data_IF_563065142394
#
_entry.id   IF_563065142394
#
_cell.length_a   1.000
_cell.length_b   1.000
_cell.length_c   1.000
_cell.angle_alpha   90.00
_cell.angle_beta   90.00
_cell.angle_gamma   90.00
#
_symmetry.space_group_name_H-M   'P 1'
#
loop_
_entity.id
_entity.type
_entity.pdbx_description
1 polymer ?
#
# COMPACT_ATOMS: atom_id res chain seq x y z
N UNK A 1 22.84 7.01 -40.82
CA UNK A 1 21.83 6.48 -40.90
C UNK A 1 21.26 8.12 -41.26
N UNK A 2 20.08 8.28 -41.93
CA UNK A 2 19.23 9.42 -42.87
C UNK A 2 18.45 9.69 -42.52
N UNK A 3 17.48 10.69 -41.69
CA UNK A 3 16.42 11.11 -41.55
C UNK A 3 15.99 12.03 -42.30
N UNK A 4 15.00 12.61 -42.33
CA UNK A 4 14.85 13.72 -43.11
C UNK A 4 14.48 15.25 -42.51
N UNK A 5 14.15 14.76 -41.03
CA UNK A 5 14.10 15.94 -40.30
C UNK A 5 14.25 15.60 -38.35
N UNK A 6 14.67 16.40 -37.73
CA UNK A 6 15.08 15.80 -36.56
C UNK A 6 13.86 15.45 -35.27
N UNK A 7 12.55 16.45 -35.87
CA UNK A 7 11.32 15.92 -34.76
C UNK A 7 10.84 14.32 -35.51
N UNK A 8 11.58 13.89 -36.74
CA UNK A 8 10.95 12.40 -36.74
C UNK A 8 11.66 11.22 -35.81
N UNK A 9 13.02 11.54 -34.87
CA UNK A 9 13.94 11.20 -34.74
C UNK A 9 13.23 11.08 -33.09
N UNK A 10 12.88 12.83 -32.65
CA UNK A 10 13.48 13.13 -31.14
C UNK A 10 11.51 13.78 -31.07
N UNK A 11 11.18 13.66 -29.71
CA UNK A 11 10.47 13.67 -29.04
C UNK A 11 10.16 15.37 -28.26
N UNK A 12 11.49 15.91 -27.96
CA UNK A 12 11.68 17.00 -27.38
C UNK A 12 13.25 17.13 -26.87
N UNK A 13 13.34 18.21 -26.58
CA UNK A 13 14.88 19.06 -26.37
C UNK A 13 15.78 18.19 -25.77
N UNK A 14 15.25 17.58 -24.43
CA UNK A 14 15.96 16.39 -23.33
C UNK A 14 16.76 15.06 -24.34
N UNK A 15 15.18 14.88 -25.08
CA UNK A 15 16.01 13.35 -25.95
C UNK A 15 16.68 14.10 -27.08
N UNK A 16 17.18 15.08 -27.52
CA UNK A 16 18.15 15.22 -28.75
C UNK A 16 19.58 15.33 -27.73
N UNK A 17 19.53 15.79 -26.52
CA UNK A 17 20.63 15.34 -25.97
C UNK A 17 21.22 13.86 -25.76
N UNK A 18 20.12 12.75 -25.44
CA UNK A 18 19.96 11.47 -25.22
C UNK A 18 20.55 11.08 -26.59
N UNK A 19 19.96 11.21 -27.67
CA UNK A 19 20.34 10.60 -28.90
C UNK A 19 21.58 11.29 -29.17
N UNK A 20 22.54 12.61 -29.35
CA UNK A 20 23.38 12.74 -29.39
C UNK A 20 24.15 12.31 -28.66
N UNK A 21 24.46 11.74 -27.54
CA UNK A 21 24.86 10.90 -26.21
C UNK A 21 25.10 9.60 -27.26
N UNK A 22 24.03 8.51 -27.34
CA UNK A 22 24.11 7.23 -28.01
C UNK A 22 24.72 7.83 -29.29
N UNK A 23 24.39 8.58 -30.03
CA UNK A 23 25.45 8.54 -31.29
C UNK A 23 27.02 9.07 -31.51
N UNK A 24 27.39 9.51 -30.23
CA UNK A 24 28.41 9.60 -29.76
C UNK A 24 29.39 8.56 -29.82
N UNK A 25 28.48 7.51 -28.60
CA UNK A 25 29.48 6.82 -27.89
C UNK A 25 29.01 5.57 -28.84
N UNK A 26 28.43 5.04 -29.84
CA UNK A 26 28.32 4.11 -30.53
C UNK A 26 29.05 4.30 -32.35
N UNK A 27 29.55 5.98 -32.17
CA UNK A 27 30.72 5.95 -33.08
C UNK A 27 29.78 6.03 -34.55
N UNK A 28 28.31 6.06 -34.42
CA UNK A 28 27.24 6.62 -35.71
C UNK A 28 27.54 7.85 -36.13
N UNK A 29 27.06 7.97 -37.24
CA UNK A 29 27.05 8.85 -38.59
C UNK A 29 25.59 9.34 -38.61
N UNK A 30 24.81 10.39 -38.20
CA UNK A 30 23.80 11.15 -38.66
C UNK A 30 23.97 12.13 -39.80
N UNK A 31 22.76 11.82 -40.75
CA UNK A 31 22.66 13.14 -41.47
C UNK A 31 21.29 12.95 -41.59
N UNK A 32 21.08 14.76 -41.48
CA UNK A 32 19.60 15.97 -41.26
C UNK A 32 19.67 16.07 -42.64
N UNK A 33 18.24 16.06 -43.08
CA UNK A 33 18.10 16.32 -44.68
C UNK A 33 17.78 17.44 -44.80
N UNK A 34 16.56 17.98 -43.91
CA UNK A 34 15.85 19.54 -43.77
C UNK A 34 15.75 19.92 -42.24
N UNK A 35 15.45 21.39 -42.18
CA UNK A 35 14.81 21.84 -40.81
C UNK A 35 16.60 23.02 -40.40
N UNK A 36 16.19 23.50 -38.88
CA UNK A 36 17.47 24.17 -38.73
C UNK A 36 18.69 23.19 -38.02
N UNK A 37 18.47 21.78 -38.31
CA UNK A 37 19.82 20.95 -38.19
C UNK A 37 20.33 20.31 -39.31
N UNK A 38 19.50 20.49 -40.76
CA UNK A 38 19.60 20.48 -42.02
C UNK A 38 21.81 20.25 -42.38
N UNK A 39 21.62 21.30 -41.73
CA UNK A 39 23.76 21.90 -42.16
C UNK A 39 24.70 20.98 -41.05
N UNK A 40 24.15 20.01 -40.45
CA UNK A 40 24.56 19.31 -39.63
C UNK A 40 24.72 18.40 -39.98
N UNK A 41 25.95 17.84 -40.47
CA UNK A 41 26.44 16.56 -40.57
C UNK A 41 27.13 15.75 -39.69
N UNK A 42 27.01 14.92 -39.00
CA UNK A 42 27.15 14.47 -37.88
C UNK A 42 28.04 12.99 -38.64
N UNK A 43 28.14 12.71 -39.93
CA UNK A 43 28.50 11.41 -40.29
C UNK A 43 29.92 12.44 -40.36
N UNK A 44 31.12 13.49 -40.27
CA UNK A 44 32.03 13.42 -40.36
C UNK A 44 33.14 12.74 -38.97
N UNK A 45 33.90 12.07 -39.41
CA UNK A 45 35.19 11.80 -38.49
C UNK A 45 35.95 12.56 -38.62
N UNK A 46 35.83 14.38 -38.39
CA UNK A 46 36.70 15.20 -38.89
C UNK A 46 37.25 15.62 -37.34
N UNK A 47 38.68 15.51 -37.41
CA UNK A 47 39.09 15.89 -36.20
C UNK A 47 38.75 17.55 -35.44
N UNK A 48 37.95 18.36 -36.05
CA UNK A 48 37.21 19.06 -35.27
C UNK A 48 35.52 19.06 -34.47
N UNK A 49 35.08 17.73 -34.67
CA UNK A 49 34.13 17.34 -34.51
C UNK A 49 33.77 16.92 -32.91
N UNK A 50 34.71 17.19 -32.35
CA UNK A 50 34.39 17.41 -31.08
C UNK A 50 33.81 19.01 -30.71
N UNK A 51 34.34 19.94 -31.61
CA UNK A 51 34.05 21.16 -30.83
C UNK A 51 32.34 21.48 -32.32
N UNK A 52 32.09 20.93 -32.88
CA UNK A 52 30.89 21.29 -33.36
C UNK A 52 29.53 20.32 -32.40
N UNK A 53 30.24 19.25 -31.89
CA UNK A 53 29.15 18.55 -30.82
C UNK A 53 29.07 19.19 -29.77
N UNK A 54 30.12 19.83 -29.58
CA UNK A 54 30.18 20.82 -28.09
C UNK A 54 29.46 21.74 -28.43
N UNK A 55 29.33 22.21 -29.67
CA UNK A 55 28.48 24.07 -30.09
C UNK A 55 27.11 23.78 -29.95
N UNK A 56 27.16 22.30 -30.60
CA UNK A 56 25.25 21.78 -30.84
C UNK A 56 24.89 21.41 -29.42
N UNK A 57 25.53 20.81 -28.72
CA UNK A 57 25.03 20.09 -27.38
C UNK A 57 25.09 21.27 -26.28
N UNK A 58 25.61 22.85 -26.25
CA UNK A 58 25.77 23.70 -25.69
C UNK A 58 24.74 24.54 -25.96
N UNK A 59 24.43 24.40 -27.21
CA UNK A 59 22.94 26.06 -27.89
C UNK A 59 22.09 24.39 -27.20
N UNK A 60 21.36 22.96 -27.86
CA UNK A 60 20.56 22.63 -26.99
C UNK A 60 20.73 22.44 -25.48
N UNK A 61 21.76 22.66 -24.68
CA UNK A 61 21.29 22.70 -23.47
C UNK A 61 20.73 24.01 -22.64
N UNK A 62 20.91 25.51 -23.74
CA UNK A 62 20.34 26.70 -23.67
C UNK A 62 19.15 26.34 -23.60
N UNK A 63 18.96 25.85 -24.60
CA UNK A 63 17.82 26.18 -25.08
C UNK A 63 16.54 25.15 -23.68
N UNK A 64 17.36 24.16 -23.11
CA UNK A 64 16.99 23.44 -22.22
C UNK A 64 16.55 24.21 -20.79
N UNK A 65 17.86 25.09 -20.76
CA UNK A 65 17.64 26.25 -19.77
C UNK A 65 16.64 27.35 -19.70
N UNK A 66 16.04 27.18 -20.93
CA UNK A 66 15.41 28.35 -21.14
C UNK A 66 13.97 27.84 -20.84
N UNK A 67 13.68 26.05 -21.09
CA UNK A 67 12.54 25.54 -20.81
C UNK A 67 12.63 25.24 -19.22
N UNK A 68 13.49 25.42 -18.65
CA UNK A 68 13.57 25.69 -16.90
C UNK A 68 13.14 27.21 -16.44
N UNK A 69 13.48 28.04 -16.58
CA UNK A 69 12.85 29.57 -17.00
C UNK A 69 11.35 29.82 -17.38
N UNK A 70 10.91 28.68 -18.06
CA UNK A 70 9.63 28.64 -18.34
C UNK A 70 9.24 28.14 -17.18
N UNK A 71 10.03 26.97 -17.20
CA UNK A 71 9.12 25.74 -15.77
C UNK A 71 9.01 26.90 -14.54
N UNK A 72 9.56 27.80 -14.16
CA UNK A 72 9.76 28.44 -13.27
C UNK A 72 8.45 29.52 -13.11
N UNK A 73 8.54 30.38 -14.11
CA UNK A 73 7.37 31.30 -14.47
C UNK A 73 6.34 30.85 -14.73
N UNK A 74 5.94 29.04 -14.89
CA UNK A 74 4.62 28.50 -14.69
C UNK A 74 4.05 28.23 -13.13
N UNK A 75 5.18 27.91 -11.94
CA UNK A 75 4.91 27.47 -11.04
C UNK A 75 5.06 29.09 -10.26
N UNK A 76 5.38 29.97 -10.83
CA UNK A 76 4.89 31.16 -10.30
C UNK A 76 3.75 31.54 -10.03
N UNK A 77 3.40 31.14 -11.60
CA UNK A 77 1.60 31.45 -12.04
C UNK A 77 1.15 30.72 -11.46
N UNK A 78 0.94 29.16 -10.73
CA UNK A 78 0.56 28.46 -10.15
C UNK A 78 -0.07 28.73 -8.49
N UNK A 79 1.30 29.40 -8.01
CA UNK A 79 1.60 29.96 -6.81
C UNK A 79 0.40 31.36 -6.65
N UNK A 80 0.51 31.95 -7.45
CA UNK A 80 -0.46 33.19 -7.81
C UNK A 80 -1.77 32.88 -8.09
N UNK A 81 -2.33 31.59 -8.62
CA UNK A 81 -3.54 31.34 -8.67
C UNK A 81 -3.77 30.74 -7.25
N UNK A 82 -3.08 29.78 -6.66
CA UNK A 82 -3.51 29.11 -5.72
C UNK A 82 -3.79 30.37 -4.32
N UNK A 83 -3.32 31.53 -4.26
CA UNK A 83 -3.46 32.79 -4.08
C UNK A 83 -4.64 33.37 -3.75
N UNK A 84 -4.75 33.47 -5.19
CA UNK A 84 -6.12 33.42 -5.48
C UNK A 84 -7.18 32.61 -5.20
N UNK A 85 -7.44 31.58 -4.65
CA UNK A 85 -7.96 30.59 -4.22
C UNK A 85 -8.50 29.65 -5.45
N UNK A 86 -7.76 29.55 -6.51
CA UNK A 86 -7.85 28.80 -7.32
C UNK A 86 -7.11 27.33 -7.38
N UNK A 87 -8.17 26.23 -7.04
CA UNK A 87 -7.59 24.81 -7.00
C UNK A 87 -7.32 24.45 -8.49
N UNK A 88 -6.18 23.20 -8.41
CA UNK A 88 -6.24 22.81 -9.58
C UNK A 88 -6.69 20.85 -9.30
N UNK A 89 -6.13 20.34 -10.08
CA UNK A 89 -6.29 18.98 -9.88
C UNK A 89 -8.10 18.59 -10.55
N UNK A 90 -8.53 17.64 -10.26
CA UNK A 90 -9.72 16.85 -10.54
C UNK A 90 -10.71 17.14 -10.05
N UNK A 91 -11.42 18.11 -10.34
CA UNK A 91 -13.05 18.62 -10.10
C UNK A 91 -13.97 17.42 -9.19
N UNK A 92 -14.21 17.85 -8.28
CA UNK A 92 -14.81 16.89 -6.98
C UNK A 92 -15.95 16.27 -7.80
N UNK A 93 -16.07 14.74 -7.41
CA UNK A 93 -17.55 13.62 -8.06
C UNK A 93 -18.53 14.13 -7.30
N UNK A 94 -18.67 14.26 -5.95
CA UNK A 94 -19.99 15.09 -5.18
C UNK A 94 -19.63 16.42 -5.36
N UNK A 95 -20.68 17.29 -5.97
CA UNK A 95 -20.78 18.53 -5.81
C UNK A 95 -21.19 19.34 -4.70
N UNK A 96 -20.89 20.25 -4.36
CA UNK A 96 -21.04 20.65 -3.54
C UNK A 96 -22.47 20.68 -2.53
N UNK A 97 -23.47 21.01 -3.80
CA UNK A 97 -24.57 20.94 -3.48
C UNK A 97 -25.13 19.59 -2.43
N UNK A 98 -24.49 18.58 -2.90
CA UNK A 98 -24.96 17.07 -2.81
C UNK A 98 -24.30 16.74 -1.62
N UNK A 99 -23.15 17.34 -1.41
CA UNK A 99 -21.71 17.08 0.06
C UNK A 99 -23.19 16.77 1.19
N UNK A 100 -23.92 18.29 1.35
CA UNK A 100 -24.75 18.32 2.28
C UNK A 100 -25.97 16.98 2.82
N UNK A 101 -26.32 16.81 2.12
CA UNK A 101 -27.23 15.26 1.49
C UNK A 101 -26.52 14.67 1.76
N UNK A 102 -25.47 14.15 1.68
CA UNK A 102 -24.69 12.72 2.06
C UNK A 102 -24.05 12.38 3.19
N UNK A 103 -23.74 14.00 3.80
CA UNK A 103 -23.53 14.28 5.10
C UNK A 103 -24.92 14.42 6.10
N UNK A 104 -25.95 14.63 6.41
CA UNK A 104 -27.18 14.69 6.67
C UNK A 104 -27.38 12.92 6.93
N UNK A 105 -27.31 12.00 5.38
CA UNK A 105 -27.76 10.90 5.43
C UNK A 105 -26.53 10.01 6.45
N UNK A 106 -24.98 10.62 6.57
CA UNK A 106 -24.37 9.86 7.19
C UNK A 106 -24.67 10.02 8.97
N UNK A 107 -24.95 11.01 9.32
CA UNK A 107 -25.14 11.41 10.71
C UNK A 107 -26.53 10.83 10.88
N UNK A 108 -27.37 10.99 10.16
CA UNK A 108 -28.66 10.21 10.45
C UNK A 108 -28.45 8.50 10.65
N UNK A 109 -27.52 8.04 10.28
CA UNK A 109 -27.17 6.06 10.71
C UNK A 109 -27.44 5.69 9.52
N UNK A 110 -27.77 6.17 8.30
CA UNK A 110 -27.70 5.49 7.03
C UNK A 110 -26.54 5.23 6.46
N UNK A 111 -26.55 3.76 6.23
CA UNK A 111 -25.21 3.25 5.35
C UNK A 111 -24.78 3.84 4.03
N UNK A 112 -23.24 4.00 4.07
CA UNK A 112 -22.40 4.68 3.28
C UNK A 112 -22.90 4.07 1.48
N UNK A 113 -24.00 2.92 1.89
CA UNK A 113 -24.45 2.40 0.24
C UNK A 113 -25.12 3.00 -0.59
N UNK A 114 -26.24 3.29 0.51
CA UNK A 114 -27.10 4.18 0.42
C UNK A 114 -27.36 5.67 -0.47
N UNK A 115 -26.44 6.37 0.46
CA UNK A 115 -26.18 7.91 -0.75
C UNK A 115 -25.13 7.49 -1.96
N UNK A 116 -24.28 6.70 -2.03
CA UNK A 116 -23.64 5.96 -3.01
C UNK A 116 -24.69 5.50 -4.48
N UNK A 117 -25.60 4.58 -3.99
CA UNK A 117 -26.67 3.92 -5.04
C UNK A 117 -27.65 5.57 -5.49
N UNK A 118 -28.13 5.83 -4.68
CA UNK A 118 -28.83 7.58 -4.85
C UNK A 118 -28.27 8.49 -5.49
N UNK A 119 -26.89 8.67 -5.26
CA UNK A 119 -26.67 9.67 -5.95
C UNK A 119 -25.81 9.27 -7.59
N UNK A 120 -25.57 7.70 -7.42
CA UNK A 120 -25.14 7.30 -8.74
C UNK A 120 -23.36 7.69 -8.44
N UNK A 121 -22.75 7.37 -7.45
CA UNK A 121 -21.15 7.46 -7.25
C UNK A 121 -20.69 6.61 -6.52
N UNK A 122 -19.22 6.29 -6.82
CA UNK A 122 -18.57 5.57 -5.94
C UNK A 122 -18.88 5.34 -4.77
N UNK A 123 -18.61 4.23 -4.16
CA UNK A 123 -18.62 4.03 -2.03
C UNK A 123 -17.46 4.96 -1.69
N UNK A 124 -16.24 5.23 -2.72
CA UNK A 124 -14.69 5.71 -2.20
C UNK A 124 -15.06 7.01 -2.52
N UNK A 125 -15.89 7.93 -3.16
CA UNK A 125 -16.60 9.19 -3.15
C UNK A 125 -17.35 9.76 -2.05
N UNK A 126 -18.12 8.61 -1.82
CA UNK A 126 -18.80 8.61 -0.52
C UNK A 126 -18.24 9.43 0.78
N UNK A 127 -17.24 8.35 0.94
CA UNK A 127 -16.16 8.49 1.88
C UNK A 127 -15.24 9.40 1.90
N UNK A 128 -14.79 9.96 0.30
CA UNK A 128 -14.17 11.40 0.70
C UNK A 128 -15.21 12.29 0.77
N UNK A 129 -16.18 12.59 0.51
CA UNK A 129 -17.08 13.69 0.98
C UNK A 129 -17.33 13.68 2.29
N UNK A 130 -16.95 12.69 3.06
CA UNK A 130 -17.62 12.26 5.05
C UNK A 130 -16.40 12.17 5.85
N UNK A 131 -15.16 12.49 4.67
CA UNK A 131 -14.29 11.94 5.70
C UNK A 131 -13.70 12.65 6.83
N UNK A 132 -14.02 14.01 7.29
CA UNK A 132 -14.15 14.98 7.97
C UNK A 132 -14.85 14.62 9.23
N UNK A 133 -16.19 13.80 8.89
CA UNK A 133 -17.04 13.12 9.83
C UNK A 133 -16.82 11.91 10.42
N UNK A 134 -16.24 11.21 9.15
CA UNK A 134 -16.09 9.94 9.81
C UNK A 134 -14.84 10.25 11.11
N UNK A 135 -15.17 9.01 12.57
CA UNK A 135 -14.42 8.92 13.17
C UNK A 135 -13.09 8.43 12.30
N UNK A 136 -12.06 9.76 12.61
CA UNK A 136 -10.16 8.64 11.88
C UNK A 136 -10.44 7.62 12.49
N UNK A 137 -10.12 6.28 11.99
CA UNK A 137 -9.83 4.90 13.03
C UNK A 137 -8.34 5.51 12.98
N UNK A 138 -8.33 6.57 14.40
CA UNK A 138 -7.52 6.23 15.23
C UNK A 138 -7.94 5.08 15.73
N UNK A 139 -7.18 3.88 15.83
CA UNK A 139 -7.04 2.89 16.50
C UNK A 139 -6.86 3.33 17.69
N UNK A 140 -7.88 3.15 18.66
CA UNK A 140 -8.28 3.77 19.82
C UNK A 140 -7.15 3.87 20.64
N UNK A 141 -6.80 5.21 21.27
CA UNK A 141 -5.54 5.39 22.05
C UNK A 141 -6.35 4.84 23.44
N UNK A 142 -6.06 3.58 23.24
CA UNK A 142 -5.58 2.57 24.08
C UNK A 142 -4.55 1.81 24.17
N UNK A 143 -3.51 2.58 24.48
CA UNK A 143 -2.19 2.49 24.44
C UNK A 143 -1.40 1.45 25.00
N UNK A 144 -2.53 0.23 25.31
CA UNK A 144 -1.96 -1.11 25.91
C UNK A 144 -2.90 -2.17 25.14
N UNK A 145 -3.86 -1.83 24.10
CA UNK A 145 -3.99 -2.32 23.18
C UNK A 145 -3.42 -3.11 22.01
N UNK A 146 -2.72 -4.73 21.73
CA UNK A 146 -1.92 -5.06 20.62
C UNK A 146 -2.89 -5.04 19.63
N UNK A 147 -2.25 -4.13 18.31
CA UNK A 147 -3.39 -4.75 16.89
C UNK A 147 -4.15 -5.70 16.51
N UNK A 148 -4.73 -5.64 16.75
CA UNK A 148 -6.42 -6.74 16.23
C UNK A 148 -5.53 -7.51 15.49
N UNK A 149 -4.78 -8.84 16.48
CA UNK A 149 -4.19 -10.15 15.51
C UNK A 149 -5.41 -10.86 15.13
N UNK A 150 -5.28 -11.08 13.59
CA UNK A 150 -6.00 -11.58 12.60
C UNK A 150 -6.24 -12.84 13.64
N UNK A 151 -7.39 -13.51 13.87
CA UNK A 151 -8.14 -14.88 14.16
C UNK A 151 -7.01 -16.11 13.82
N UNK A 152 -6.47 -16.61 14.52
CA UNK A 152 -5.49 -17.80 14.22
C UNK A 152 -6.34 -19.40 14.59
N UNK A 153 -6.47 -20.28 13.61
CA UNK A 153 -7.25 -21.48 14.41
C UNK A 153 -6.20 -22.20 14.46
N UNK A 154 -6.34 -22.77 15.72
CA UNK A 154 -5.69 -24.27 16.38
C UNK A 154 -6.62 -25.14 16.89
N UNK A 155 -6.26 -26.32 17.03
CA UNK A 155 -6.52 -27.34 17.24
C UNK A 155 -5.89 -27.43 18.57
N UNK A 156 -6.77 -27.39 19.31
CA UNK A 156 -6.54 -28.12 21.12
C UNK A 156 -7.04 -29.09 21.28
N UNK A 157 -5.90 -29.72 22.12
CA UNK A 157 -6.28 -31.37 22.78
C UNK A 157 -7.30 -31.44 23.26
N UNK A 158 -7.98 -32.33 23.38
CA UNK A 158 -9.42 -32.41 24.22
C UNK A 158 -9.02 -32.40 25.61
N UNK A 159 -8.08 -33.02 26.31
CA UNK A 159 -7.66 -32.46 27.59
C UNK A 159 -7.51 -31.16 28.54
N UNK A 160 -7.13 -30.71 27.20
CA UNK A 160 -6.32 -29.41 27.72
C UNK A 160 -8.24 -28.18 27.91
N UNK A 161 -8.68 -28.97 27.06
CA UNK A 161 -10.30 -28.28 26.41
C UNK A 161 -10.75 -28.40 27.91
N UNK A 162 -10.60 -29.70 28.22
CA UNK A 162 -11.64 -30.07 29.51
C UNK A 162 -10.92 -29.87 30.50
N UNK A 163 -9.83 -29.43 30.80
CA UNK A 163 -9.47 -28.64 32.04
C UNK A 163 -9.82 -27.35 32.29
N UNK A 164 -9.43 -26.24 30.57
CA UNK A 164 -9.79 -25.23 30.94
C UNK A 164 -11.68 -24.73 30.90
N UNK A 165 -12.43 -25.65 30.46
CA UNK A 165 -13.53 -25.38 31.21
C UNK A 165 -13.56 -25.87 32.50
N UNK A 166 -13.28 -26.24 33.10
CA UNK A 166 -13.24 -26.17 34.58
C UNK A 166 -12.06 -25.01 35.53
N UNK A 167 -11.15 -24.24 34.50
CA UNK A 167 -10.57 -23.24 35.40
C UNK A 167 -11.80 -22.34 35.46
N UNK A 168 -10.64 -20.64 36.25
CA UNK A 168 -11.74 -19.55 36.20
C UNK A 168 -11.06 -18.84 34.64
N UNK A 169 -11.57 -18.75 33.80
CA UNK A 169 -11.60 -18.00 32.52
C UNK A 169 -12.16 -16.62 32.61
N UNK A 170 -11.08 -15.18 32.07
CA UNK A 170 -11.86 -14.42 31.41
C UNK A 170 -12.70 -14.14 30.13
N UNK A 171 -13.41 -13.49 29.86
CA UNK A 171 -14.67 -13.31 29.26
C UNK A 171 -14.40 -13.64 27.40
N UNK A 172 -13.05 -13.18 27.38
CA UNK A 172 -12.67 -13.44 25.83
C UNK A 172 -11.92 -15.22 25.86
N UNK A 173 -11.15 -15.74 26.87
CA UNK A 173 -10.62 -17.11 26.74
C UNK A 173 -12.07 -17.96 26.68
N UNK A 174 -13.26 -17.32 27.48
CA UNK A 174 -14.55 -18.20 27.39
C UNK A 174 -15.24 -18.50 26.19
N UNK A 175 -15.11 -17.04 26.10
CA UNK A 175 -15.92 -17.03 24.32
C UNK A 175 -14.87 -18.10 23.23
N UNK A 176 -13.96 -18.01 23.25
CA UNK A 176 -13.09 -18.20 22.43
C UNK A 176 -13.37 -19.92 22.58
N UNK A 177 -13.33 -20.64 24.00
CA UNK A 177 -13.69 -21.93 24.20
C UNK A 177 -14.94 -22.44 23.60
N UNK A 178 -15.70 -21.48 23.65
CA UNK A 178 -17.53 -21.62 23.76
C UNK A 178 -17.75 -21.59 22.29
N UNK A 179 -17.13 -20.96 21.17
CA UNK A 179 -16.98 -20.88 19.92
C UNK A 179 -16.58 -21.80 19.05
N UNK A 180 -15.44 -22.90 20.14
CA UNK A 180 -14.62 -23.78 19.24
C UNK A 180 -15.50 -25.01 19.32
N UNK A 181 -15.17 -25.63 17.88
CA UNK A 181 -15.56 -27.00 16.88
C UNK A 181 -14.88 -28.34 17.64
N UNK A 182 -15.62 -28.56 17.81
CA UNK A 182 -15.08 -30.46 18.88
C UNK A 182 -14.65 -31.21 17.26
N UNK A 183 -13.88 -31.59 17.47
CA UNK A 183 -13.76 -32.70 16.30
C UNK A 183 -13.41 -34.09 16.82
N UNK A 184 -14.03 -35.11 16.79
CA UNK A 184 -13.71 -36.13 17.20
C UNK A 184 -12.72 -36.98 17.11
N UNK A 185 -11.62 -37.61 16.98
CA UNK A 185 -10.27 -38.10 16.77
C UNK A 185 -10.18 -39.24 17.64
N UNK A 186 -10.64 -40.41 17.40
CA UNK A 186 -10.54 -42.10 17.72
C UNK A 186 -11.36 -42.05 19.23
N UNK A 187 -10.06 -42.28 20.59
CA UNK A 187 -10.56 -42.24 22.15
C UNK A 187 -10.61 -41.40 22.51
N UNK A 188 -10.24 -39.94 21.48
CA UNK A 188 -10.60 -38.77 22.31
C UNK A 188 -10.95 -37.20 21.27
N UNK A 189 -10.93 -36.22 21.18
CA UNK A 189 -11.47 -35.11 20.28
C UNK A 189 -10.03 -33.78 20.87
N UNK A 190 -10.36 -32.98 19.40
CA UNK A 190 -9.49 -31.86 19.66
C UNK A 190 -11.06 -31.21 19.34
N UNK A 191 -10.83 -29.77 20.05
CA UNK A 191 -11.81 -28.46 20.20
C UNK A 191 -10.31 -28.04 18.99
N UNK A 192 -10.97 -27.45 17.80
CA UNK A 192 -10.46 -26.30 17.08
C UNK A 192 -11.26 -25.16 17.56
N UNK A 193 -10.11 -24.38 17.99
CA UNK A 193 -10.72 -23.15 18.67
C UNK A 193 -9.69 -21.45 17.37
N UNK A 194 -10.64 -20.65 17.04
CA UNK A 194 -10.02 -19.57 16.59
C UNK A 194 -10.33 -18.36 17.47
N UNK A 195 -8.69 -17.92 17.41
CA UNK A 195 -8.98 -16.91 18.48
C UNK A 195 -8.01 -15.61 18.10
N UNK A 196 -7.28 -15.01 18.68
CA UNK A 196 -6.00 -14.47 18.77
C UNK A 196 -4.77 -14.95 19.12
N UNK A 197 -3.21 -14.76 18.83
CA UNK A 197 -2.67 -15.64 19.70
C UNK A 197 -2.38 -15.11 20.83
N UNK A 198 -2.21 -13.58 21.25
CA UNK A 198 -2.48 -13.41 22.44
C UNK A 198 -3.40 -14.20 23.20
N UNK A 199 -4.67 -14.22 23.14
CA UNK A 199 -5.63 -15.69 23.62
C UNK A 199 -5.17 -17.04 23.44
N UNK A 200 -4.62 -17.55 22.45
CA UNK A 200 -4.30 -19.03 22.78
C UNK A 200 -2.82 -19.20 23.67
N UNK A 201 -2.35 -18.01 23.75
CA UNK A 201 -1.21 -17.83 24.63
C UNK A 201 -1.19 -17.69 25.81
N UNK A 202 -2.90 -17.08 26.34
CA UNK A 202 -3.20 -16.86 27.88
C UNK A 202 -3.41 -18.03 27.75
N UNK A 203 -4.50 -18.71 26.99
CA UNK A 203 -5.17 -19.76 27.74
C UNK A 203 -4.15 -21.15 27.86
N UNK A 204 -2.90 -21.19 27.03
CA UNK A 204 -2.01 -22.14 27.41
C UNK A 204 -0.84 -21.60 28.84
N UNK A 205 -0.82 -20.30 29.47
CA UNK A 205 -0.41 -19.29 30.47
C UNK A 205 -1.55 -20.40 31.84
N UNK A 206 -2.60 -19.92 31.72
CA UNK A 206 -3.47 -21.15 32.55
C UNK A 206 -3.93 -22.43 32.58
N UNK A 207 -3.00 -23.25 32.02
CA UNK A 207 -2.62 -24.74 31.98
C UNK A 207 -1.20 -24.75 32.38
N UNK A 208 -0.73 -23.57 32.61
CA UNK A 208 0.92 -23.61 33.75
C UNK A 208 1.06 -24.82 34.83
N UNK A 209 -0.40 -24.87 35.21
CA UNK A 209 -0.36 -25.85 36.80
C UNK A 209 -0.28 -27.62 36.20
N UNK A 210 -0.66 -27.51 35.19
CA UNK A 210 -0.22 -29.21 34.54
C UNK A 210 1.01 -29.83 34.63
N UNK A 211 1.81 -28.89 34.45
CA UNK A 211 3.49 -29.04 34.69
C UNK A 211 3.99 -29.89 35.70
N UNK A 212 3.36 -29.69 36.65
CA UNK A 212 3.59 -30.38 38.22
C UNK A 212 3.12 -31.32 38.28
N UNK A 213 2.67 -31.57 39.62
CA UNK A 213 2.11 -32.69 40.20
C UNK A 213 0.62 -32.76 40.17
N UNK A 214 0.18 -31.93 39.67
CA UNK A 214 -1.46 -31.69 39.52
C UNK A 214 -1.76 -32.57 37.71
N UNK A 215 -0.63 -32.51 36.54
CA UNK A 215 -1.26 -32.92 35.65
C UNK A 215 -1.06 -34.50 35.39
N UNK A 216 -1.90 -34.88 35.17
CA UNK A 216 -1.32 -36.99 34.72
C UNK A 216 -0.17 -36.76 33.07
N UNK A 217 0.29 -37.31 33.22
CA UNK A 217 1.12 -37.93 31.84
C UNK A 217 0.82 -37.06 30.81
N UNK A 218 -0.96 -38.00 30.50
CA UNK A 218 -1.10 -37.63 29.20
C UNK A 218 -1.82 -36.16 29.39
N UNK A 219 -2.30 -35.19 30.40
CA UNK A 219 -2.29 -33.99 30.50
C UNK A 219 -0.84 -32.97 30.09
N UNK A 220 -0.23 -33.39 30.78
CA UNK A 220 1.63 -32.94 30.00
C UNK A 220 2.09 -33.10 28.60
N UNK A 221 1.04 -34.11 28.64
CA UNK A 221 1.62 -34.69 27.05
C UNK A 221 0.79 -33.18 26.13
N UNK A 222 -0.55 -33.27 26.77
CA UNK A 222 -1.66 -32.58 25.52
C UNK A 222 -1.37 -31.58 25.78
N UNK A 223 -0.62 -30.32 26.46
CA UNK A 223 0.02 -29.28 26.80
C UNK A 223 0.87 -28.52 26.06
N UNK A 224 2.06 -29.88 25.52
CA UNK A 224 3.29 -29.71 24.95
C UNK A 224 2.80 -29.32 23.57
N UNK A 225 2.06 -30.43 23.05
CA UNK A 225 1.43 -30.42 22.16
C UNK A 225 0.65 -29.24 21.22
N UNK A 226 -0.27 -28.73 22.48
CA UNK A 226 -0.54 -27.26 22.11
C UNK A 226 0.55 -26.21 22.19
N UNK A 227 1.35 -26.00 23.01
CA UNK A 227 2.08 -25.31 23.32
C UNK A 227 3.38 -25.32 22.00
N UNK A 228 3.46 -26.62 21.09
CA UNK A 228 4.23 -26.60 19.91
C UNK A 228 3.38 -26.21 19.03
N UNK A 229 2.27 -25.98 19.34
CA UNK A 229 0.82 -25.24 17.84
C UNK A 229 1.04 -24.00 17.98
N UNK A 230 0.94 -23.70 19.24
CA UNK A 230 1.18 -21.65 19.62
C UNK A 230 2.68 -21.04 18.94
N UNK A 231 3.60 -22.21 19.09
CA UNK A 231 4.93 -22.01 18.86
C UNK A 231 5.41 -21.93 17.16
N UNK A 232 4.59 -22.38 16.81
CA UNK A 232 4.64 -22.51 15.07
C UNK A 232 4.06 -21.53 14.25
N UNK A 233 3.24 -20.80 15.25
CA UNK A 233 2.35 -19.60 14.42
C UNK A 233 3.31 -17.88 14.11
N UNK A 234 4.70 -18.16 14.69
CA UNK A 234 5.18 -17.06 13.91
C UNK A 234 5.78 -17.75 12.45
N UNK A 235 6.12 -18.68 12.34
CA UNK A 235 7.03 -19.12 10.95
C UNK A 235 5.59 -19.45 10.11
N UNK A 236 4.44 -18.84 10.05
CA UNK A 236 3.68 -19.05 8.96
C UNK A 236 3.12 -17.19 8.39
N UNK A 237 3.80 -16.15 9.13
CA UNK A 237 3.31 -15.03 8.98
C UNK A 237 4.86 -14.42 8.37
N UNK A 238 4.96 -14.40 7.09
CA UNK A 238 5.95 -13.96 5.84
C UNK A 238 6.24 -14.21 4.61
N UNK A 239 6.73 -13.38 3.94
CA UNK A 239 7.03 -12.01 3.72
C UNK A 239 5.75 -10.86 4.06
#
# INVERSE_FOLDING_TARGET
MHISEMFRLVRGTQHILDVLDVLHTGRLALRIHDGAFSAMDLTARHPRTGELLSTVKFMVQTLAAAGELQRELTYDGLRAAEAKGSKGGRRPVIKTDKTDAVRTAYLSGRSITAPAREHGVSRGAVRTAIADLMPEHTPADDEDAPAPQLPVTLDMPGKIADFLCSAELEPNERSALDHGVTVRRGKGYTLRVSAATAVHRQLLKRCQPLDGTQGTPAQRKARREYENRINVLPAMAGP
#
